data_IF_979018340132
#
_entry.id   IF_979018340132
#
_cell.length_a   1.000
_cell.length_b   1.000
_cell.length_c   1.000
_cell.angle_alpha   90.00
_cell.angle_beta   90.00
_cell.angle_gamma   90.00
#
_symmetry.space_group_name_H-M   'P 1'
#
loop_
_entity.id
_entity.type
_entity.pdbx_description
1 polymer ?
#
# COMPACT_ATOMS: atom_id res chain seq x y z
N UNK A 1 -28.86 13.77 29.30
CA UNK A 1 -28.00 13.67 30.17
C UNK A 1 -27.34 12.37 29.64
N UNK A 2 -26.51 12.59 28.50
CA UNK A 2 -25.34 11.65 28.40
C UNK A 2 -24.67 12.45 27.08
N UNK A 3 -23.30 13.25 27.52
CA UNK A 3 -22.34 13.98 26.78
C UNK A 3 -21.54 13.46 26.03
N UNK A 4 -21.28 13.24 25.03
CA UNK A 4 -20.36 13.40 24.50
C UNK A 4 -19.08 13.72 23.77
N UNK A 5 -17.86 14.63 24.66
CA UNK A 5 -16.16 14.61 24.28
C UNK A 5 -16.38 15.32 22.80
N UNK A 6 -16.25 16.58 23.03
CA UNK A 6 -15.30 17.45 22.02
C UNK A 6 -14.07 16.27 21.88
N UNK A 7 -13.66 16.18 21.02
CA UNK A 7 -12.34 16.10 20.33
C UNK A 7 -11.23 17.70 20.27
N UNK A 8 -10.50 17.51 21.26
CA UNK A 8 -9.26 18.17 21.05
C UNK A 8 -8.09 17.73 20.82
N UNK A 9 -7.61 18.12 20.04
CA UNK A 9 -6.34 18.23 19.77
C UNK A 9 -5.91 16.80 18.39
N UNK A 10 -5.45 17.27 17.41
CA UNK A 10 -4.76 16.97 16.33
C UNK A 10 -5.56 16.12 15.35
N UNK A 11 -6.53 16.57 14.35
CA UNK A 11 -7.60 16.29 13.13
C UNK A 11 -6.17 15.58 12.27
N UNK A 12 -5.75 14.67 12.13
CA UNK A 12 -4.99 14.04 11.78
C UNK A 12 -5.99 12.66 10.36
N UNK A 13 -6.44 13.27 10.41
CA UNK A 13 -7.76 12.68 9.65
C UNK A 13 -7.67 12.57 8.69
N UNK A 14 -6.76 12.41 7.69
CA UNK A 14 -6.78 11.65 6.11
C UNK A 14 -7.32 10.59 5.87
N UNK A 15 -8.67 10.70 6.78
CA UNK A 15 -9.52 9.01 6.84
C UNK A 15 -10.43 9.09 5.31
N UNK A 16 -10.44 8.64 4.72
CA UNK A 16 -11.20 8.42 3.29
C UNK A 16 -12.43 7.53 3.51
N UNK A 17 -13.35 7.99 3.70
CA UNK A 17 -14.23 6.92 4.28
C UNK A 17 -14.50 5.98 3.07
N UNK A 18 -14.72 4.72 3.60
CA UNK A 18 -14.64 3.80 2.68
C UNK A 18 -13.01 3.13 2.27
N UNK A 19 -12.14 3.49 3.00
CA UNK A 19 -10.63 3.15 2.25
C UNK A 19 -9.66 2.64 2.91
N UNK A 20 -9.06 1.74 3.47
CA UNK A 20 -8.27 0.67 3.96
C UNK A 20 -6.77 1.52 3.21
N UNK A 21 -6.12 1.74 4.41
CA UNK A 21 -4.54 2.22 3.61
C UNK A 21 -3.47 1.31 4.81
N UNK A 22 -2.80 0.12 4.24
CA UNK A 22 -2.34 -0.73 5.53
C UNK A 22 -0.88 -1.35 4.87
N UNK A 23 -0.45 -2.13 5.84
CA UNK A 23 0.67 -2.60 5.74
C UNK A 23 1.46 -1.83 5.54
N UNK A 24 2.13 -0.89 5.88
CA UNK A 24 3.35 -0.27 4.93
C UNK A 24 4.36 -0.97 4.85
N UNK A 25 5.18 -0.69 3.58
CA UNK A 25 7.25 -1.56 3.55
C UNK A 25 7.88 -0.07 4.55
N UNK A 26 8.97 -0.35 4.74
CA UNK A 26 10.22 0.06 5.06
C UNK A 26 9.70 1.80 4.32
N UNK A 27 10.23 2.54 5.12
CA UNK A 27 10.49 3.96 4.74
C UNK A 27 12.08 4.21 4.13
N UNK A 28 11.93 4.39 2.75
CA UNK A 28 13.37 4.88 2.31
C UNK A 28 13.74 6.80 1.73
N UNK A 29 14.67 6.88 2.12
CA UNK A 29 14.88 8.93 1.65
C UNK A 29 15.77 8.78 0.34
N UNK A 30 14.76 9.14 -0.58
CA UNK A 30 15.81 9.91 -1.69
C UNK A 30 15.78 11.58 -2.14
N UNK A 31 16.77 12.02 -2.01
CA UNK A 31 16.74 13.55 -1.83
C UNK A 31 15.95 14.08 -1.07
N UNK A 32 14.85 15.00 -0.84
CA UNK A 32 14.55 15.91 0.32
C UNK A 32 13.58 14.83 0.90
N UNK A 33 13.18 13.74 0.51
CA UNK A 33 11.79 13.30 0.55
C UNK A 33 11.47 11.89 1.40
N UNK A 34 11.27 11.59 1.96
CA UNK A 34 10.30 10.43 2.34
C UNK A 34 9.53 9.18 1.66
N UNK A 35 9.86 8.25 1.37
CA UNK A 35 8.79 7.68 0.58
C UNK A 35 8.73 6.22 1.22
N UNK A 36 7.35 5.57 1.23
CA UNK A 36 6.26 4.54 1.61
C UNK A 36 5.47 4.05 0.57
N UNK A 37 5.44 2.54 0.29
CA UNK A 37 4.80 1.87 -0.67
C UNK A 37 3.27 1.51 0.71
N UNK A 38 2.53 1.03 0.33
CA UNK A 38 1.71 0.38 1.38
C UNK A 38 0.62 -0.66 0.01
N UNK A 39 -0.67 -1.15 0.68
CA UNK A 39 -1.69 -1.66 0.14
C UNK A 39 -2.75 -0.73 0.49
N UNK A 40 -3.75 -0.62 -0.54
CA UNK A 40 -4.62 0.38 -0.32
C UNK A 40 -5.99 -0.19 -0.87
N UNK A 41 -7.08 -0.51 -0.55
CA UNK A 41 -8.07 -1.10 -0.87
C UNK A 41 -9.45 -0.72 -0.42
N UNK A 42 -10.71 -1.57 -0.27
CA UNK A 42 -11.65 -0.87 0.58
C UNK A 42 -11.72 -1.35 1.82
N UNK A 43 -12.34 -0.71 2.74
CA UNK A 43 -12.32 -1.10 3.93
C UNK A 43 -13.19 -1.91 4.48
N UNK A 44 -12.95 -3.20 4.23
CA UNK A 44 -13.72 -4.56 4.30
C UNK A 44 -12.83 -5.85 5.04
N UNK A 45 -13.60 -6.80 5.25
CA UNK A 45 -12.88 -7.73 5.51
C UNK A 45 -12.29 -8.22 4.24
N UNK A 46 -11.02 -8.90 4.27
CA UNK A 46 -10.38 -9.31 3.20
C UNK A 46 -9.13 -9.09 2.42
N UNK A 47 -8.46 -9.29 1.44
CA UNK A 47 -7.12 -9.46 1.00
C UNK A 47 -7.02 -8.15 -0.54
N UNK A 48 -8.28 -7.88 -0.62
CA UNK A 48 -8.19 -7.08 -1.83
C UNK A 48 -7.85 -5.89 -2.25
N UNK A 49 -6.94 -5.45 -2.63
CA UNK A 49 -5.71 -4.38 -2.45
C UNK A 49 -5.22 -3.93 -4.26
N UNK A 50 -4.71 -3.02 -4.39
CA UNK A 50 -3.17 -2.61 -5.40
C UNK A 50 -2.00 -2.02 -4.31
N UNK A 51 -0.95 -1.78 -4.49
CA UNK A 51 0.21 -1.35 -4.10
C UNK A 51 -0.03 0.33 -4.35
N UNK A 52 -0.06 0.94 -3.48
CA UNK A 52 0.52 2.64 -3.48
C UNK A 52 1.46 2.90 -2.65
N UNK A 53 1.97 4.18 -3.48
CA UNK A 53 3.06 4.81 -2.32
C UNK A 53 2.43 6.31 -2.32
N UNK A 54 2.99 7.26 -1.03
CA UNK A 54 2.82 8.69 -0.93
C UNK A 54 4.39 8.99 -0.74
N UNK A 55 4.71 9.95 -0.38
CA UNK A 55 6.05 11.02 -0.16
C UNK A 55 5.31 11.94 1.04
N UNK A 56 6.75 12.14 1.76
CA UNK A 56 6.74 13.11 2.74
C UNK A 56 8.22 14.10 2.65
N UNK A 57 7.82 15.56 3.28
CA UNK A 57 9.49 15.57 3.30
C UNK A 57 9.75 15.93 5.12
N UNK A 58 8.68 15.94 6.04
CA UNK A 58 8.60 15.71 7.42
C UNK A 58 8.62 14.14 8.13
N UNK A 59 8.55 13.22 6.97
CA UNK A 59 8.26 11.40 7.87
C UNK A 59 6.70 11.91 8.54
N UNK A 60 6.05 12.85 9.01
CA UNK A 60 4.83 12.91 9.65
C UNK A 60 3.45 13.07 8.39
N UNK A 61 4.10 13.72 8.00
CA UNK A 61 2.88 14.60 6.87
C UNK A 61 2.75 14.22 5.49
N UNK A 62 2.15 13.03 5.08
CA UNK A 62 2.45 12.18 3.90
C UNK A 62 0.86 12.35 2.44
N UNK A 63 2.02 12.80 1.21
CA UNK A 63 1.24 12.88 0.07
C UNK A 63 1.19 11.84 -0.34
N UNK A 64 -0.14 10.98 -0.60
CA UNK A 64 -0.44 10.02 -1.35
C UNK A 64 -0.18 10.39 -2.99
N UNK A 65 0.39 9.87 -3.46
CA UNK A 65 0.93 9.92 -5.65
C UNK A 65 0.05 9.27 -6.00
N UNK A 66 -0.19 7.95 -6.01
CA UNK A 66 -0.68 7.29 -7.21
C UNK A 66 -0.30 5.37 -6.70
N UNK A 67 -0.81 4.79 -7.55
CA UNK A 67 -0.64 3.35 -7.79
C UNK A 67 0.59 2.82 -8.15
N UNK A 68 1.50 2.34 -7.60
CA UNK A 68 2.62 1.54 -8.23
C UNK A 68 2.53 0.22 -8.60
N UNK A 69 1.61 -0.79 -8.04
CA UNK A 69 1.75 -1.83 -8.89
C UNK A 69 0.00 -2.27 -9.05
N UNK A 70 -0.34 -2.57 -10.00
CA UNK A 70 -1.95 -2.59 -10.37
C UNK A 70 -2.17 -4.06 -10.22
N UNK A 71 -2.86 -4.71 -10.19
CA UNK A 71 -3.61 -6.17 -10.60
C UNK A 71 -3.03 -6.36 -11.77
N UNK A 72 -2.92 -7.78 -11.98
CA UNK A 72 -2.69 -8.02 -13.32
C UNK A 72 -4.03 -8.42 -14.08
N UNK A 73 -4.20 -8.82 -14.98
CA UNK A 73 -5.21 -8.75 -16.17
C UNK A 73 -5.87 -10.34 -15.91
N UNK A 74 -7.21 -10.51 -15.51
CA UNK A 74 -7.81 -11.79 -15.67
C UNK A 74 -7.20 -13.15 -15.84
N UNK A 75 -6.90 -14.10 -14.56
CA UNK A 75 -6.02 -15.29 -15.43
C UNK A 75 -5.13 -15.57 -14.71
N UNK A 76 -4.03 -14.45 -14.54
CA UNK A 76 -2.36 -14.14 -13.96
C UNK A 76 -2.87 -14.37 -12.71
N UNK A 77 -1.64 -14.73 -12.02
CA UNK A 77 -1.33 -15.33 -10.84
C UNK A 77 -1.74 -13.60 -10.00
N UNK A 78 -1.62 -12.86 -9.86
CA UNK A 78 -2.09 -11.69 -8.80
C UNK A 78 -3.19 -10.70 -9.35
N UNK A 79 -3.92 -11.53 -10.25
CA UNK A 79 -5.29 -10.48 -11.01
C UNK A 79 -6.01 -10.50 -9.63
N UNK A 80 -6.23 -11.15 -8.74
CA UNK A 80 -7.06 -11.01 -7.47
C UNK A 80 -7.13 -9.62 -6.88
N UNK A 81 -5.52 -9.71 -6.08
CA UNK A 81 -4.80 -8.77 -5.37
C UNK A 81 -3.47 -8.81 -5.18
N UNK A 82 -2.90 -7.65 -5.21
CA UNK A 82 -1.72 -7.07 -5.19
C UNK A 82 -1.41 -6.37 -3.67
N UNK A 83 -0.54 -7.01 -2.48
CA UNK A 83 -0.50 -6.27 -1.67
C UNK A 83 0.47 -6.82 -0.63
N UNK A 84 0.46 -5.78 1.14
CA UNK A 84 1.80 -6.06 1.63
C UNK A 84 2.98 -5.85 0.95
N UNK A 85 3.37 -4.48 0.41
CA UNK A 85 4.62 -4.48 -0.20
C UNK A 85 5.84 -4.24 0.32
N UNK A 86 6.59 -4.78 0.39
CA UNK A 86 8.35 -4.04 0.72
C UNK A 86 9.33 -3.65 0.22
N UNK A 87 9.89 -2.61 0.49
CA UNK A 87 11.32 -2.34 -0.60
C UNK A 87 12.31 -2.26 -0.12
N UNK A 88 13.37 -2.96 -1.83
CA UNK A 88 14.64 -2.89 -1.67
C UNK A 88 15.40 -1.71 -2.23
N UNK A 89 16.35 -1.23 -2.05
CA UNK A 89 17.24 -0.22 -2.58
C UNK A 89 18.47 -0.79 -2.88
N UNK A 90 19.26 -1.43 -3.91
CA UNK A 90 19.77 -2.26 -4.33
C UNK A 90 20.51 -2.09 -5.82
N UNK A 91 21.59 -2.08 -6.50
CA UNK A 91 21.97 -2.00 -7.69
C UNK A 91 21.42 -0.76 -8.23
N UNK A 92 21.94 0.53 -7.42
CA UNK A 92 20.86 1.92 -7.96
C UNK A 92 19.28 1.71 -8.37
N UNK A 93 19.00 0.67 -7.63
CA UNK A 93 17.36 0.31 -8.73
C UNK A 93 16.24 -0.10 -7.18
N UNK A 94 15.47 0.18 -7.69
CA UNK A 94 14.33 0.48 -6.71
C UNK A 94 13.59 -1.00 -6.94
N UNK A 95 13.33 -2.19 -6.00
CA UNK A 95 12.68 -3.42 -6.10
C UNK A 95 11.70 -3.36 -4.75
N UNK A 96 10.23 -3.29 -5.42
CA UNK A 96 9.38 -3.66 -4.48
C UNK A 96 9.30 -5.12 -4.79
N UNK A 97 9.12 -5.44 -3.71
CA UNK A 97 8.46 -7.20 -3.38
C UNK A 97 6.97 -6.78 -2.87
N UNK A 98 5.80 -7.54 -3.43
CA UNK A 98 4.69 -7.68 -3.17
C UNK A 98 3.91 -8.94 -3.07
N UNK A 99 2.98 -9.33 -2.02
CA UNK A 99 2.25 -10.50 -2.27
C UNK A 99 0.91 -10.26 -3.28
N UNK A 100 0.98 -11.59 -4.14
CA UNK A 100 -0.44 -11.37 -5.40
C UNK A 100 -1.14 -12.75 -4.63
N UNK A 101 -2.80 -12.37 -5.15
CA UNK A 101 -3.13 -14.36 -5.29
C UNK A 101 -4.01 -14.12 -6.38
N UNK A 102 -4.01 -15.02 -6.50
CA UNK A 102 -4.91 -15.24 -8.33
C UNK A 102 -6.86 -15.50 -7.86
N UNK A 103 -7.38 -15.50 -6.45
CA UNK A 103 -8.49 -15.68 -6.65
C UNK A 103 -8.85 -14.60 -5.70
N UNK A 104 -10.18 -14.06 -4.99
CA UNK A 104 -10.57 -13.20 -3.88
C UNK A 104 -10.96 -13.98 -2.82
N UNK A 105 -10.48 -13.56 -1.76
CA UNK A 105 -11.01 -13.82 -0.55
C UNK A 105 -11.91 -14.20 0.07
N UNK A 106 -12.58 -15.60 0.39
CA UNK A 106 -13.64 -16.31 0.93
C UNK A 106 -13.48 -16.40 1.83
N UNK A 107 -14.36 -16.78 3.18
CA UNK A 107 -14.35 -17.69 4.54
C UNK A 107 -14.20 -19.02 4.02
N UNK A 108 -12.46 -19.30 4.87
CA UNK A 108 -12.56 -21.04 4.65
C UNK A 108 -11.64 -20.74 3.29
N UNK A 109 -11.12 -19.64 2.46
CA UNK A 109 -10.09 -19.86 1.83
C UNK A 109 -8.73 -20.17 2.07
N UNK A 110 -7.80 -20.52 1.76
CA UNK A 110 -6.40 -21.00 1.60
C UNK A 110 -5.80 -20.17 0.98
N UNK A 111 -5.44 -18.97 1.22
CA UNK A 111 -4.68 -18.08 -0.13
C UNK A 111 -3.77 -18.69 -0.92
N UNK A 112 -3.70 -18.88 -2.28
CA UNK A 112 -2.96 -18.91 -2.96
C UNK A 112 -1.33 -18.13 -3.01
N UNK A 113 -1.12 -17.01 -1.96
CA UNK A 113 -0.25 -16.54 -1.96
C UNK A 113 0.64 -16.63 -2.36
N UNK A 114 2.05 -15.63 -3.32
CA UNK A 114 2.85 -15.66 -4.19
C UNK A 114 3.70 -14.33 -3.96
N UNK A 115 4.89 -14.33 -4.00
CA UNK A 115 5.75 -13.21 -4.24
C UNK A 115 6.04 -12.75 -5.47
N UNK A 116 5.38 -11.38 -5.76
CA UNK A 116 6.23 -10.67 -6.68
C UNK A 116 7.37 -9.88 -6.82
N UNK A 117 7.96 -9.17 -7.88
CA UNK A 117 8.90 -8.25 -7.79
C UNK A 117 8.35 -7.16 -8.87
N UNK A 118 8.39 -6.29 -8.86
CA UNK A 118 8.40 -4.85 -9.63
C UNK A 118 9.75 -4.15 -9.43
N UNK A 119 10.31 -3.68 -10.43
CA UNK A 119 11.64 -3.07 -10.45
C UNK A 119 11.81 -1.68 -11.50
N UNK A 120 12.29 -0.76 -10.73
CA UNK A 120 12.56 0.87 -11.23
C UNK A 120 13.78 1.24 -11.09
N UNK A 121 14.02 2.32 -12.03
CA UNK A 121 15.24 2.93 -11.67
C UNK A 121 14.98 4.21 -11.44
N UNK A 122 13.70 4.31 -10.63
CA UNK A 122 13.07 5.45 -10.15
C UNK A 122 11.97 4.95 -9.03
N UNK A 123 12.50 6.21 -7.90
CA UNK A 123 11.11 5.57 -6.68
C UNK A 123 9.77 6.15 -6.64
N UNK A 124 9.53 6.94 -7.88
CA UNK A 124 8.24 7.36 -8.02
C UNK A 124 7.23 6.33 -9.22
N UNK A 125 8.32 5.24 -9.56
CA UNK A 125 7.89 3.96 -10.35
C UNK A 125 7.52 5.25 -11.78
N UNK A 126 6.89 3.92 -13.23
CA UNK A 126 7.13 4.28 -14.30
C UNK A 126 6.97 5.59 -14.66
#
# INVERSE_FOLDING_TARGET
MAGEETATGNDRNHLEKGVSRRDPSDIIKVGDLYYVWYSKGPLKTGYEATAWYATSSDGLEWTEKGQAVAKAEAGAWDAASVFTPNILVADGRYWLFYTGTTGPYKKGFKPDSKIGIAVSDSPDGP
#
